data_IF_266217962997
#
_entry.id   IF_266217962997
#
_cell.length_a   1.000
_cell.length_b   1.000
_cell.length_c   1.000
_cell.angle_alpha   90.00
_cell.angle_beta   90.00
_cell.angle_gamma   90.00
#
_symmetry.space_group_name_H-M   'P 1'
#
loop_
_entity.id
_entity.type
_entity.pdbx_description
1 polymer ?
#
# COMPACT_ATOMS: atom_id res chain seq x y z
N UNK A 1 -3.90 -13.73 1.52
CA UNK A 1 -2.37 -13.85 2.19
C UNK A 1 -1.52 -13.18 1.11
N UNK A 2 -1.52 -12.89 -0.21
CA UNK A 2 -0.77 -13.22 -1.04
C UNK A 2 -0.33 -11.29 -1.48
N UNK A 3 -1.49 -10.48 -1.07
CA UNK A 3 -1.58 -8.86 -1.47
C UNK A 3 -0.60 -8.61 -0.37
N UNK A 4 -1.01 -8.84 0.95
CA UNK A 4 0.15 -8.09 1.46
C UNK A 4 1.75 -8.69 1.49
N UNK A 5 1.74 -9.57 0.81
CA UNK A 5 3.09 -10.46 0.75
C UNK A 5 3.76 -8.83 -0.58
N UNK A 6 2.90 -9.17 -1.60
CA UNK A 6 3.04 -8.27 -2.55
C UNK A 6 2.98 -6.63 -2.70
N UNK A 7 2.75 -6.49 -1.75
CA UNK A 7 2.85 -5.10 -1.31
C UNK A 7 4.28 -4.78 -0.74
N UNK A 8 4.14 -5.63 0.43
CA UNK A 8 5.88 -5.23 1.21
C UNK A 8 7.21 -5.22 0.09
N UNK A 9 6.54 -6.18 -0.88
CA UNK A 9 7.87 -6.18 -1.92
C UNK A 9 8.00 -4.91 -2.67
N UNK A 10 6.75 -4.29 -3.11
CA UNK A 10 6.91 -2.72 -3.82
C UNK A 10 7.23 -1.63 -2.63
N UNK A 11 7.17 -1.51 -1.56
CA UNK A 11 7.36 -0.61 -0.70
C UNK A 11 9.13 -0.67 -0.19
N UNK A 12 9.19 -1.89 -0.13
CA UNK A 12 11.00 -2.19 0.40
C UNK A 12 11.63 -2.34 -1.45
N UNK A 13 11.26 -2.15 -2.54
CA UNK A 13 11.65 -1.69 -3.74
C UNK A 13 11.92 -0.19 -3.65
N UNK A 14 10.73 0.80 -3.43
CA UNK A 14 10.70 1.74 -3.63
C UNK A 14 11.87 2.95 -2.65
N UNK A 15 11.92 1.93 -1.85
CA UNK A 15 12.73 2.68 -0.17
C UNK A 15 14.32 2.23 -1.24
N UNK A 16 14.50 0.87 -1.39
CA UNK A 16 15.95 0.64 -2.15
C UNK A 16 16.25 1.44 -3.33
N UNK A 17 15.06 1.66 -4.10
CA UNK A 17 15.44 2.41 -5.32
C UNK A 17 15.99 3.94 -4.85
N UNK A 18 15.13 4.67 -3.56
CA UNK A 18 15.41 5.77 -2.85
C UNK A 18 16.58 5.85 -2.26
N UNK A 19 16.80 4.80 -1.52
CA UNK A 19 17.55 5.38 -0.50
C UNK A 19 19.61 4.55 -1.00
N UNK A 20 19.66 3.67 -2.10
CA UNK A 20 20.49 2.80 -2.50
C UNK A 20 21.55 3.96 -3.02
N UNK A 21 21.22 4.88 -3.85
CA UNK A 21 22.60 5.59 -4.65
C UNK A 21 22.94 7.03 -3.33
N UNK A 22 22.17 7.31 -2.71
CA UNK A 22 22.18 8.00 -1.56
C UNK A 22 23.02 6.91 -0.77
N UNK A 23 23.09 6.31 -0.48
CA UNK A 23 24.12 5.51 0.23
C UNK A 23 25.25 5.17 -0.50
N UNK A 24 25.40 4.92 -1.68
CA UNK A 24 27.01 4.71 -2.54
C UNK A 24 27.36 6.32 -2.83
N UNK A 25 26.55 7.67 -2.96
CA UNK A 25 27.22 8.50 -3.00
C UNK A 25 27.54 9.26 -1.80
N UNK A 26 27.32 9.28 -0.74
CA UNK A 26 27.72 9.53 0.84
C UNK A 26 28.24 8.99 1.42
N UNK A 27 28.24 7.60 1.23
CA UNK A 27 28.98 6.49 2.04
C UNK A 27 29.77 5.80 1.04
N UNK A 28 29.84 5.63 0.12
CA UNK A 28 31.33 5.18 -1.15
C UNK A 28 31.32 5.92 -1.55
N UNK A 29 30.97 7.51 -1.86
CA UNK A 29 31.64 8.83 -2.56
C UNK A 29 31.57 8.11 -4.20
N UNK A 30 30.80 7.10 -4.85
CA UNK A 30 30.86 6.60 -5.81
C UNK A 30 29.39 7.24 -6.19
N UNK A 31 29.99 8.45 -7.40
CA UNK A 31 28.74 8.69 -8.47
C UNK A 31 27.96 7.69 -9.00
N UNK A 32 27.05 7.87 -8.75
CA UNK A 32 25.88 6.63 -9.35
C UNK A 32 25.44 6.55 -10.59
N UNK A 33 25.52 7.43 -11.30
CA UNK A 33 25.56 8.43 -12.71
C UNK A 33 26.80 7.96 -13.32
N UNK A 34 27.57 7.35 -13.20
CA UNK A 34 29.11 6.88 -13.62
C UNK A 34 28.91 5.36 -13.27
N UNK A 35 28.49 4.26 -12.25
CA UNK A 35 27.78 3.36 -12.56
C UNK A 35 27.18 2.48 -13.81
N UNK A 36 25.71 3.59 -13.72
CA UNK A 36 24.24 2.92 -14.55
C UNK A 36 24.64 3.16 -15.56
N UNK A 37 25.57 4.33 -16.19
CA UNK A 37 26.09 4.62 -17.59
C UNK A 37 26.91 3.84 -18.22
N UNK A 38 27.45 2.99 -17.40
CA UNK A 38 28.47 1.67 -17.69
C UNK A 38 27.90 0.62 -17.93
N UNK A 39 26.42 0.50 -17.46
CA UNK A 39 25.61 -0.99 -17.61
C UNK A 39 24.77 -0.17 -18.71
N UNK A 40 24.50 0.94 -19.31
CA UNK A 40 23.69 1.72 -20.91
C UNK A 40 22.73 2.47 -20.13
N UNK A 41 22.91 2.29 -19.21
CA UNK A 41 21.17 2.99 -18.13
C UNK A 41 21.16 4.32 -18.50
N UNK A 42 21.24 5.30 -19.28
CA UNK A 42 21.81 6.38 -19.40
C UNK A 42 20.88 7.44 -19.00
N UNK A 43 19.47 7.08 -18.77
CA UNK A 43 17.96 7.94 -18.98
C UNK A 43 17.25 7.89 -17.24
N UNK A 44 17.11 6.71 -16.79
CA UNK A 44 16.81 6.53 -15.89
C UNK A 44 16.90 7.52 -14.57
N UNK A 45 17.56 7.66 -14.59
CA UNK A 45 18.42 8.21 -13.14
C UNK A 45 18.00 9.92 -13.15
N UNK A 46 18.42 10.07 -13.98
CA UNK A 46 18.14 11.95 -13.95
C UNK A 46 16.98 12.58 -14.08
N UNK A 47 15.90 11.59 -14.59
CA UNK A 47 14.33 12.45 -14.60
C UNK A 47 13.88 11.66 -14.08
N UNK A 48 13.42 10.08 -14.26
CA UNK A 48 12.50 8.87 -13.37
C UNK A 48 12.94 8.71 -12.11
N UNK A 49 13.78 9.18 -11.06
CA UNK A 49 14.64 9.00 -9.96
C UNK A 49 13.49 8.93 -9.18
N UNK A 50 12.25 10.04 -9.08
CA UNK A 50 11.31 10.63 -7.91
C UNK A 50 9.46 9.75 -8.85
N UNK A 51 9.83 9.66 -9.71
CA UNK A 51 8.26 8.55 -10.47
C UNK A 51 8.50 7.32 -10.08
N UNK A 52 9.49 6.84 -10.36
CA UNK A 52 9.54 5.20 -10.29
C UNK A 52 9.22 4.65 -9.00
N UNK A 53 9.68 5.30 -8.20
CA UNK A 53 9.19 5.04 -6.06
C UNK A 53 7.79 5.75 -6.20
N UNK A 54 7.76 6.73 -6.78
CA UNK A 54 6.54 7.32 -6.82
C UNK A 54 5.32 6.29 -6.99
N UNK A 55 5.19 5.94 -8.12
CA UNK A 55 4.18 5.29 -8.76
C UNK A 55 4.59 3.40 -8.06
N UNK A 56 5.16 2.86 -7.26
CA UNK A 56 5.07 2.20 -6.70
C UNK A 56 4.91 2.02 -5.35
N UNK A 57 4.96 3.26 -4.75
CA UNK A 57 4.23 3.82 -3.11
C UNK A 57 2.51 3.77 -3.86
N UNK A 58 2.23 4.35 -5.29
CA UNK A 58 0.58 4.55 -5.23
C UNK A 58 0.20 3.06 -5.49
N UNK A 59 1.38 2.12 -5.81
CA UNK A 59 0.82 0.66 -6.43
C UNK A 59 0.46 -0.15 -5.30
N UNK A 60 0.96 0.07 -4.34
CA UNK A 60 1.19 -0.37 -2.90
C UNK A 60 0.15 0.05 -1.78
N UNK A 61 -0.28 1.58 -2.37
CA UNK A 61 -1.92 2.30 -2.06
C UNK A 61 -2.63 1.80 -2.38
N UNK A 62 -2.88 1.21 -3.30
CA UNK A 62 -3.59 0.86 -4.21
C UNK A 62 -4.51 -0.42 -3.81
N UNK A 63 -3.10 -2.05 -3.45
CA UNK A 63 -3.16 -3.47 -2.79
C UNK A 63 -3.03 -3.08 -1.52
N UNK A 64 -3.69 -2.00 -0.68
CA UNK A 64 -3.44 -2.11 0.72
C UNK A 64 -5.00 -1.16 1.21
N UNK A 65 -5.62 -0.40 0.22
CA UNK A 65 -6.41 0.33 0.34
C UNK A 65 -7.83 -0.62 1.04
N UNK A 66 -8.93 -0.45 2.30
CA UNK A 66 -9.44 -1.32 2.21
C UNK A 66 -11.44 -0.85 1.08
N UNK A 67 -11.08 -1.86 -0.15
CA UNK A 67 -12.31 -1.57 -0.63
C UNK A 67 -13.55 -1.81 0.38
N UNK A 68 -14.70 -1.15 -0.08
CA UNK A 68 -16.00 -1.65 0.64
C UNK A 68 -16.86 -2.61 0.02
N UNK A 69 -16.39 -3.63 -0.71
CA UNK A 69 -16.88 -4.88 -1.28
C UNK A 69 -16.06 -5.44 -0.57
N UNK A 70 -14.88 -5.70 0.40
CA UNK A 70 -14.43 -6.61 0.82
C UNK A 70 -15.19 -6.84 2.55
N UNK A 71 -15.91 -5.37 2.61
CA UNK A 71 -16.66 -5.49 4.20
C UNK A 71 -17.83 -6.15 3.50
N UNK A 72 -18.01 -7.74 3.84
CA UNK A 72 -19.00 -8.81 3.28
C UNK A 72 -20.13 -8.54 4.92
N UNK A 73 -21.14 -7.67 4.58
CA UNK A 73 -21.94 -7.56 5.49
C UNK A 73 -23.00 -8.54 4.68
N UNK A 74 -22.76 -9.46 4.13
CA UNK A 74 -24.36 -10.05 3.66
C UNK A 74 -23.58 -11.38 3.69
N UNK A 75 -24.40 -12.42 4.34
CA UNK A 75 -24.51 -14.14 4.53
C UNK A 75 -24.54 -14.51 3.01
N UNK A 76 -24.39 -15.55 2.80
CA UNK A 76 -24.46 -16.37 1.86
C UNK A 76 -26.31 -16.18 1.15
N UNK A 77 -27.21 -16.49 2.06
CA UNK A 77 -28.20 -16.19 2.21
C UNK A 77 -29.20 -14.50 1.94
N UNK A 78 -28.21 -14.00 1.75
CA UNK A 78 -28.64 -12.51 1.32
C UNK A 78 -29.37 -12.29 2.70
N UNK A 79 -29.13 -12.39 3.99
CA UNK A 79 -29.27 -11.79 5.16
C UNK A 79 -28.16 -10.46 5.51
N UNK A 80 -28.11 -9.61 5.70
CA UNK A 80 -27.78 -8.20 5.87
C UNK A 80 -27.33 -8.72 7.52
N UNK A 81 -25.87 -8.65 7.99
CA UNK A 81 -25.44 -9.22 9.17
C UNK A 81 -24.80 -7.54 9.89
N UNK A 82 -25.73 -6.48 9.26
CA UNK A 82 -25.97 -5.06 10.38
C UNK A 82 -26.90 -5.57 11.00
N UNK A 83 -27.68 -6.39 11.07
CA UNK A 83 -28.66 -6.35 12.11
C UNK A 83 -28.53 -7.43 12.76
N UNK A 84 -27.01 -8.32 12.35
CA UNK A 84 -27.21 -9.49 13.61
C UNK A 84 -26.59 -9.49 14.98
N UNK A 85 -27.09 -10.26 15.99
CA UNK A 85 -26.43 -9.97 17.51
C UNK A 85 -24.61 -10.17 17.56
N UNK A 86 -24.03 -8.81 18.01
CA UNK A 86 -23.08 -8.64 18.32
C UNK A 86 -22.18 -9.69 18.69
N UNK A 87 -22.76 -10.50 19.61
CA UNK A 87 -22.48 -11.38 20.53
C UNK A 87 -22.34 -13.23 19.65
N UNK A 88 -23.54 -13.14 18.44
CA UNK A 88 -23.04 -14.69 17.63
C UNK A 88 -22.46 -14.28 16.90
N UNK A 89 -21.54 -15.12 16.51
CA UNK A 89 -20.77 -15.41 15.35
C UNK A 89 -21.64 -16.79 14.27
N UNK A 90 -22.69 -16.63 14.30
CA UNK A 90 -23.45 -16.97 13.50
C UNK A 90 -24.78 -16.62 12.88
N UNK A 91 -24.80 -16.54 11.46
CA UNK A 91 -26.01 -15.61 10.93
C UNK A 91 -26.98 -16.30 11.35
N UNK A 92 -28.18 -15.57 11.60
CA UNK A 92 -29.56 -15.58 12.51
C UNK A 92 -30.42 -16.93 11.14
N UNK A 93 -30.46 -16.42 10.46
CA UNK A 93 -31.15 -17.28 9.37
C UNK A 93 -30.53 -18.28 8.85
N UNK A 94 -29.06 -18.54 8.28
CA UNK A 94 -28.86 -19.63 8.04
C UNK A 94 -27.77 -20.65 8.92
N UNK A 95 -27.23 -19.86 9.76
CA UNK A 95 -27.10 -20.56 10.85
C UNK A 95 -25.04 -21.03 10.64
N UNK A 96 -24.48 -20.25 9.19
CA UNK A 96 -23.59 -20.43 8.95
C UNK A 96 -22.51 -19.26 10.03
N UNK A 97 -21.32 -19.49 9.72
CA UNK A 97 -20.51 -18.97 10.19
C UNK A 97 -20.27 -17.42 9.44
N UNK A 98 -20.21 -16.41 10.12
CA UNK A 98 -20.03 -14.77 9.75
C UNK A 98 -18.71 -14.84 9.50
N UNK A 99 -18.16 -14.78 8.46
CA UNK A 99 -16.58 -14.40 7.77
C UNK A 99 -16.61 -12.23 8.07
N UNK A 100 -16.79 -11.91 9.14
CA UNK A 100 -16.56 -10.44 9.23
C UNK A 100 -15.11 -10.29 9.11
N UNK A 101 -14.25 -10.04 7.97
CA UNK A 101 -12.98 -10.18 7.78
C UNK A 101 -12.40 -8.66 8.61
N UNK A 102 -13.37 -7.61 8.30
CA UNK A 102 -12.72 -6.05 8.82
C UNK A 102 -13.51 -5.60 9.56
N UNK A 103 -14.16 -5.78 10.21
CA UNK A 103 -14.90 -5.02 11.30
C UNK A 103 -15.72 -6.15 12.42
N UNK A 104 -15.42 -5.91 13.52
CA UNK A 104 -16.19 -6.62 14.93
C UNK A 104 -17.55 -6.28 14.86
N UNK A 105 -17.87 -4.63 15.16
CA UNK A 105 -19.35 -3.95 15.00
C UNK A 105 -19.20 -3.08 13.80
N UNK A 106 -20.93 -2.93 13.21
CA UNK A 106 -21.14 -1.74 12.65
C UNK A 106 -20.93 -0.60 13.18
N UNK A 107 -20.40 0.02 11.70
CA UNK A 107 -20.05 1.77 12.07
C UNK A 107 -18.87 2.22 13.07
N UNK A 108 -17.76 0.22 13.41
CA UNK A 108 -16.51 0.86 13.75
C UNK A 108 -15.30 0.39 13.29
N UNK A 109 -14.06 0.76 12.86
CA UNK A 109 -13.50 0.24 12.14
C UNK A 109 -12.65 -0.54 13.08
N UNK A 110 -12.26 -2.34 13.08
CA UNK A 110 -11.20 -3.11 14.08
C UNK A 110 -10.21 -2.12 13.86
N UNK A 111 -9.48 -2.42 15.34
CA UNK A 111 -8.17 -1.50 15.61
C UNK A 111 -6.94 -1.90 14.04
N UNK A 112 -7.24 -3.20 13.63
CA UNK A 112 -6.10 -3.78 12.96
C UNK A 112 -6.72 -3.39 11.15
N UNK A 113 -7.69 -2.73 10.85
CA UNK A 113 -8.16 -2.19 9.86
C UNK A 113 -7.77 -0.74 9.81
N UNK A 114 -8.08 0.24 11.00
CA UNK A 114 -7.55 1.52 11.29
C UNK A 114 -5.73 1.57 11.03
N UNK A 115 -5.37 0.74 11.38
CA UNK A 115 -4.19 0.33 11.30
C UNK A 115 -3.29 0.39 10.19
N UNK A 116 -3.95 -0.31 8.83
CA UNK A 116 -3.86 -0.58 8.13
C UNK A 116 -4.29 0.44 7.09
N UNK A 117 -5.43 1.41 7.14
CA UNK A 117 -5.95 2.46 6.85
C UNK A 117 -4.35 3.70 6.88
N UNK A 118 -4.36 3.76 8.14
CA UNK A 118 -2.98 4.68 8.62
C UNK A 118 -2.01 4.85 7.92
N UNK A 119 -1.42 3.11 7.42
CA UNK A 119 -0.36 2.82 6.38
C UNK A 119 -0.78 2.98 5.33
N UNK A 120 -2.14 2.98 4.58
CA UNK A 120 -2.18 3.62 3.37
C UNK A 120 -2.22 4.88 2.99
N UNK A 121 -2.49 5.75 4.22
CA UNK A 121 -2.55 6.99 4.22
C UNK A 121 -1.25 7.51 3.89
N UNK A 122 -0.70 6.96 4.73
CA UNK A 122 1.11 7.10 4.91
C UNK A 122 1.42 6.90 3.43
N UNK A 123 1.75 5.86 2.79
CA UNK A 123 2.18 5.15 1.59
C UNK A 123 1.58 6.53 0.23
N UNK A 124 0.17 6.93 0.73
CA UNK A 124 -0.61 7.57 -0.32
C UNK A 124 0.67 9.11 0.07
N UNK A 125 0.41 9.70 0.79
CA UNK A 125 1.44 10.96 1.36
C UNK A 125 2.95 11.00 0.53
N UNK A 126 3.27 10.01 1.30
CA UNK A 126 4.92 9.58 0.51
C UNK A 126 4.71 9.56 -1.25
N UNK A 127 4.04 8.92 -1.69
CA UNK A 127 3.68 9.06 -3.73
C UNK A 127 4.19 10.42 -3.45
N UNK A 128 2.73 10.98 -3.11
CA UNK A 128 2.44 12.37 -3.67
C UNK A 128 3.85 13.22 -3.48
N UNK A 129 4.20 13.16 -2.27
CA UNK A 129 5.24 13.69 -1.71
C UNK A 129 6.82 13.87 -3.32
N UNK A 130 7.13 12.88 -3.30
CA UNK A 130 7.80 12.00 -4.07
C UNK A 130 7.68 12.57 -5.76
N UNK A 131 6.33 12.24 -5.94
CA UNK A 131 5.81 13.21 -7.32
C UNK A 131 5.68 14.30 -7.36
N UNK A 132 5.50 15.74 -6.32
CA UNK A 132 5.64 16.93 -6.45
C UNK A 132 6.93 17.43 -6.25
N UNK A 133 8.06 16.46 -5.49
CA UNK A 133 9.50 16.66 -5.82
C UNK A 133 9.66 16.35 -7.45
N UNK A 134 9.64 15.12 -7.99
CA UNK A 134 9.32 15.08 -9.47
C UNK A 134 9.12 15.91 -10.87
N UNK A 135 7.92 16.95 -9.97
CA UNK A 135 7.52 18.43 -11.23
C UNK A 135 8.30 19.29 -10.32
N UNK A 136 8.35 19.37 -9.47
CA UNK A 136 9.18 20.42 -9.13
C UNK A 136 10.84 20.53 -10.12
N UNK A 137 11.49 19.27 -10.02
CA UNK A 137 12.75 19.24 -10.66
C UNK A 137 12.69 19.42 -12.29
N UNK A 138 11.23 18.97 -12.91
CA UNK A 138 10.93 18.69 -14.22
C UNK A 138 10.76 19.99 -15.05
N UNK A 139 11.07 20.82 -13.91
CA UNK A 139 10.27 22.24 -14.27
C UNK A 139 11.69 23.13 -14.25
#
# INVERSE_FOLDING_TARGET
>A
MIKKKVTKYFVVGAILIFVCPFVLQYVFQIRPKYILQSIGIRYIFDEYWFWLPSTLLLVAFMLQFPFKEEEAWHCDCGYDLSYSNQKSKKCPECGKESQLEWSTEPGTFARKTTQRLVWAIFLLLGSLFMFGIGLLKSF
#
